data_IF_395224977858
#
_entry.id   IF_395224977858
#
_cell.length_a   1.000
_cell.length_b   1.000
_cell.length_c   1.000
_cell.angle_alpha   90.00
_cell.angle_beta   90.00
_cell.angle_gamma   90.00
#
_symmetry.space_group_name_H-M   'P 1'
#
loop_
_entity.id
_entity.type
_entity.pdbx_description
1 polymer ?
#
# COMPACT_ATOMS: atom_id res chain seq x y z
N UNK A 1 12.92 -6.83 5.42
CA UNK A 1 11.95 -7.29 4.51
C UNK A 1 10.54 -8.07 4.99
N UNK A 2 9.44 -7.95 4.93
CA UNK A 2 8.41 -9.21 5.32
C UNK A 2 8.61 -10.36 5.36
N UNK A 3 7.88 -11.08 6.30
CA UNK A 3 7.97 -12.66 6.22
C UNK A 3 6.92 -13.33 6.28
N UNK A 4 6.69 -13.85 4.92
CA UNK A 4 5.21 -14.59 4.85
C UNK A 4 5.20 -16.13 5.62
N UNK A 5 4.01 -17.39 4.86
CA UNK A 5 4.02 -17.94 5.28
C UNK A 5 5.24 -19.05 5.25
N UNK A 6 5.39 -19.58 6.29
CA UNK A 6 6.78 -20.44 6.38
C UNK A 6 8.03 -19.86 6.56
N UNK A 7 7.87 -18.71 6.98
CA UNK A 7 8.90 -17.63 7.25
C UNK A 7 9.66 -17.12 6.74
N UNK A 8 9.20 -17.52 4.92
CA UNK A 8 10.20 -17.19 3.80
C UNK A 8 9.87 -15.08 3.30
N UNK A 9 10.91 -14.46 3.04
CA UNK A 9 11.18 -13.33 3.25
C UNK A 9 10.46 -12.67 1.52
N UNK A 10 9.89 -11.67 1.76
CA UNK A 10 9.55 -10.79 0.13
C UNK A 10 10.57 -10.41 -0.66
N UNK A 11 10.50 -10.05 -1.47
CA UNK A 11 11.89 -9.30 -2.12
C UNK A 11 11.80 -7.94 -1.54
N UNK A 12 10.78 -7.33 -1.20
CA UNK A 12 10.74 -5.69 -0.62
C UNK A 12 9.93 -5.77 0.87
N UNK A 13 10.53 -4.67 1.65
CA UNK A 13 9.23 -4.40 2.46
C UNK A 13 7.47 -4.00 2.28
N UNK A 14 6.86 -5.02 2.89
CA UNK A 14 5.45 -4.98 2.46
C UNK A 14 4.92 -3.06 2.92
N UNK A 15 4.24 -2.66 1.79
CA UNK A 15 3.64 -1.13 2.02
C UNK A 15 2.48 -0.97 2.69
N UNK A 16 2.42 0.08 3.54
CA UNK A 16 1.23 0.65 4.23
C UNK A 16 -0.12 0.31 3.39
N UNK A 17 -1.11 -0.09 4.17
CA UNK A 17 -2.73 0.02 3.97
C UNK A 17 -3.23 1.08 4.19
N UNK A 18 -2.66 2.14 5.05
CA UNK A 18 -3.46 3.55 5.93
C UNK A 18 -2.87 4.09 4.24
N UNK A 19 -4.42 4.88 4.05
CA UNK A 19 -3.94 5.90 2.83
C UNK A 19 -3.72 5.40 1.96
N UNK A 20 -3.81 4.20 1.03
CA UNK A 20 -3.26 3.61 0.26
C UNK A 20 -4.12 3.65 -0.68
N UNK A 21 -5.38 4.34 -0.73
CA UNK A 21 -6.36 4.67 -1.71
C UNK A 21 -6.03 5.69 -2.04
N UNK A 22 -5.04 6.87 -1.56
CA UNK A 22 -4.59 8.24 -2.55
C UNK A 22 -3.59 7.85 -3.37
N UNK A 23 -3.03 6.70 -3.31
CA UNK A 23 -1.49 6.38 -4.08
C UNK A 23 -2.52 5.67 -5.78
N UNK A 24 -1.64 6.24 -6.94
CA UNK A 24 -1.80 6.42 -8.03
C UNK A 24 -2.11 5.51 -9.05
N UNK A 25 -1.12 4.34 -7.74
CA UNK A 25 -0.64 2.79 -8.59
C UNK A 25 -0.62 2.03 -7.04
N UNK A 26 -0.74 0.59 -7.35
CA UNK A 26 -0.52 0.07 -6.20
C UNK A 26 0.87 -0.63 -5.91
N UNK A 27 1.67 -1.25 -5.22
CA UNK A 27 3.18 -1.88 -4.78
C UNK A 27 3.71 -0.82 -4.82
N UNK A 28 5.20 -1.51 -4.81
CA UNK A 28 6.66 -0.27 -4.95
C UNK A 28 6.75 0.16 -6.22
N UNK A 29 6.53 -1.11 -7.02
CA UNK A 29 7.20 -1.10 -8.38
C UNK A 29 5.60 -0.28 -9.64
N UNK A 30 4.77 0.13 -8.83
CA UNK A 30 3.18 0.18 -9.45
C UNK A 30 2.49 -0.72 -10.49
N UNK A 31 2.96 -2.32 -10.17
CA UNK A 31 2.39 -3.36 -11.17
C UNK A 31 0.63 -3.66 -11.05
N UNK A 32 0.02 -2.76 -9.55
CA UNK A 32 -1.29 -3.26 -9.59
C UNK A 32 -1.95 -1.34 -9.85
N UNK A 33 -2.88 -1.17 -11.08
CA UNK A 33 -3.51 0.05 -11.09
C UNK A 33 -4.43 0.26 -9.53
N UNK A 34 -5.34 -0.54 -9.18
CA UNK A 34 -5.93 -0.44 -8.19
C UNK A 34 -5.68 -0.98 -7.11
N UNK A 35 -6.50 -0.93 -5.88
CA UNK A 35 -6.29 -1.78 -4.71
C UNK A 35 -7.11 -3.15 -4.83
N UNK A 36 -8.05 -3.49 -5.75
CA UNK A 36 -8.37 -4.61 -6.01
C UNK A 36 -7.56 -5.51 -6.87
N UNK A 37 -6.69 -5.05 -7.53
CA UNK A 37 -5.76 -5.72 -8.56
C UNK A 37 -4.79 -5.94 -7.65
N UNK A 38 -4.07 -5.33 -6.60
CA UNK A 38 -3.25 -5.28 -5.51
C UNK A 38 -3.92 -6.30 -4.78
N UNK A 39 -4.89 -6.34 -4.07
CA UNK A 39 -5.48 -7.75 -2.86
C UNK A 39 -5.65 -9.19 -3.81
N UNK A 40 -5.17 -8.82 -5.13
CA UNK A 40 -5.42 -10.22 -5.84
C UNK A 40 -3.77 -10.84 -5.98
N UNK A 41 -2.77 -10.30 -5.46
CA UNK A 41 -1.23 -10.76 -5.58
C UNK A 41 -0.87 -11.22 -4.49
N UNK A 42 -0.85 -10.71 -3.35
CA UNK A 42 -1.00 -11.36 -1.95
C UNK A 42 -1.18 -12.75 -1.46
N UNK A 43 -2.96 -12.72 -1.44
CA UNK A 43 -3.14 -14.61 -1.60
C UNK A 43 -2.33 -15.43 -2.18
N UNK A 44 -1.89 -15.34 -3.23
CA UNK A 44 -1.46 -16.48 -4.16
C UNK A 44 0.20 -16.52 -4.45
N UNK A 45 0.65 -15.17 -4.12
CA UNK A 45 2.37 -15.01 -3.93
C UNK A 45 2.83 -15.88 -2.63
N UNK A 46 3.70 -17.08 -3.15
CA UNK A 46 4.40 -18.06 -1.93
C UNK A 46 5.68 -17.51 -1.32
N UNK A 47 5.40 -16.47 -1.54
CA UNK A 47 6.31 -15.83 -0.42
C UNK A 47 5.61 -15.02 1.06
N UNK A 48 4.27 -14.69 0.42
CA UNK A 48 3.56 -14.20 1.15
C UNK A 48 2.34 -15.45 1.65
N UNK A 49 1.05 -15.58 1.61
CA UNK A 49 0.12 -16.33 1.95
C UNK A 49 -0.20 -17.75 1.15
N UNK A 50 0.47 -17.86 0.60
CA UNK A 50 0.96 -19.30 -0.59
C UNK A 50 -0.10 -19.71 -0.45
N UNK A 51 -1.31 -19.41 -1.29
CA UNK A 51 -2.79 -20.30 -2.01
C UNK A 51 -1.98 -20.54 -3.18
N UNK A 52 -3.01 -21.57 -3.56
CA UNK A 52 -2.62 -22.25 -4.66
C UNK A 52 -3.40 -21.56 -5.79
N UNK A 53 -4.76 -21.33 -5.80
CA UNK A 53 -5.98 -20.63 -6.34
C UNK A 53 -6.30 -19.88 -5.43
N UNK A 54 -7.53 -18.99 -6.37
CA UNK A 54 -8.93 -18.16 -5.35
C UNK A 54 -9.79 -19.25 -5.23
N UNK A 55 -10.16 -20.34 -5.78
CA UNK A 55 -10.37 -21.56 -5.54
C UNK A 55 -10.65 -22.13 -4.09
N UNK A 56 -9.26 -22.28 -4.02
CA UNK A 56 -9.06 -22.74 -2.75
C UNK A 56 -9.10 -21.47 -0.99
N UNK A 57 -9.25 -20.57 -1.86
CA UNK A 57 -9.44 -19.32 -1.09
C UNK A 57 -11.05 -19.11 -0.88
N UNK A 58 -11.93 -19.65 -1.65
CA UNK A 58 -13.09 -19.42 -1.69
C UNK A 58 -13.74 -20.24 -1.03
N UNK A 59 -13.29 -22.23 -0.70
CA UNK A 59 -13.37 -23.18 -0.10
C UNK A 59 -12.73 -22.68 0.97
N UNK A 60 -12.35 -22.03 1.66
CA UNK A 60 -11.79 -21.67 2.95
C UNK A 60 -12.69 -21.07 3.35
N UNK A 61 -13.03 -19.65 2.98
CA UNK A 61 -14.27 -18.98 3.58
C UNK A 61 -15.69 -19.58 3.36
N UNK A 62 -15.84 -19.91 2.13
CA UNK A 62 -17.06 -21.35 2.08
C UNK A 62 -17.45 -22.03 3.95
N UNK A 63 -16.48 -21.92 4.19
CA UNK A 63 -16.71 -23.15 5.71
C UNK A 63 -17.38 -22.33 6.15
N UNK A 64 -17.14 -21.15 6.98
CA UNK A 64 -17.66 -20.05 7.82
C UNK A 64 -19.29 -19.58 7.18
N UNK A 65 -20.42 -20.20 7.44
CA UNK A 65 -21.54 -20.54 6.84
C UNK A 65 -22.18 -18.64 7.34
N UNK A 66 -21.50 -18.20 8.26
CA UNK A 66 -22.02 -16.89 9.07
C UNK A 66 -21.36 -15.76 7.95
N UNK A 67 -20.35 -16.10 7.79
CA UNK A 67 -19.73 -15.03 6.34
C UNK A 67 -20.38 -15.16 5.45
N UNK A 68 -20.24 -16.31 5.23
CA UNK A 68 -21.30 -16.42 3.44
C UNK A 68 -22.48 -15.62 3.46
N UNK A 69 -23.43 -15.94 4.58
CA UNK A 69 -24.74 -15.18 4.32
C UNK A 69 -24.27 -13.75 4.40
N UNK A 70 -23.60 -12.92 4.89
CA UNK A 70 -23.21 -12.12 5.14
C UNK A 70 -22.74 -10.93 4.04
N UNK A 71 -21.99 -12.59 3.34
CA UNK A 71 -21.20 -11.73 2.07
C UNK A 71 -22.10 -11.59 0.71
N UNK A 72 -22.75 -12.38 0.71
CA UNK A 72 -24.26 -12.66 -0.20
C UNK A 72 -24.92 -11.56 0.00
N UNK A 73 -25.17 -11.53 1.25
CA UNK A 73 -26.08 -9.97 0.97
C UNK A 73 -25.46 -8.61 1.00
N UNK A 74 -24.33 -8.27 0.46
CA UNK A 74 -23.29 -7.25 -0.12
C UNK A 74 -23.37 -7.67 -1.63
N UNK A 75 -22.94 -9.16 -2.04
CA UNK A 75 -22.67 -9.24 -3.34
C UNK A 75 -23.46 -10.83 -3.59
N UNK A 76 -24.69 -9.88 -4.24
CA UNK A 76 -25.83 -11.06 -4.80
C UNK A 76 -25.40 -12.28 -5.23
N UNK A 77 -23.87 -12.47 -6.19
CA UNK A 77 -23.29 -13.28 -6.65
C UNK A 77 -22.51 -14.04 -6.32
N UNK A 78 -22.36 -13.86 -4.90
CA UNK A 78 -21.60 -14.63 -4.02
C UNK A 78 -19.88 -14.75 -4.04
N UNK A 79 -19.74 -15.50 -3.60
CA UNK A 79 -17.54 -15.71 -2.88
C UNK A 79 -17.09 -16.07 -4.53
N UNK A 80 -16.47 -14.93 -5.27
CA UNK A 80 -15.65 -14.70 -6.18
C UNK A 80 -14.28 -13.98 -6.20
N UNK A 81 -13.26 -14.18 -7.21
CA UNK A 81 -11.70 -13.44 -6.80
C UNK A 81 -12.86 -12.14 -7.27
N UNK A 82 -13.33 -11.48 -8.02
CA UNK A 82 -13.67 -10.02 -8.38
C UNK A 82 -14.62 -9.30 -6.75
N UNK A 83 -15.37 -10.21 -6.17
CA UNK A 83 -15.96 -9.77 -5.54
C UNK A 83 -15.25 -9.73 -4.13
N UNK A 84 -14.71 -10.87 -3.28
CA UNK A 84 -12.95 -10.39 -2.50
C UNK A 84 -12.22 -9.85 -2.13
N UNK A 85 -11.38 -9.37 -3.78
CA UNK A 85 -10.87 -8.45 -4.30
C UNK A 85 -11.10 -7.16 -4.46
N UNK A 86 -12.46 -6.84 -4.30
CA UNK A 86 -13.25 -5.95 -4.12
C UNK A 86 -13.87 -5.50 -2.84
N UNK A 87 -13.87 -6.34 -2.63
CA UNK A 87 -14.41 -6.27 -0.65
C UNK A 87 -13.24 -5.73 0.10
N UNK A 88 -11.90 -6.64 -0.23
CA UNK A 88 -10.73 -6.04 0.22
C UNK A 88 -10.62 -4.47 0.03
N UNK A 89 -10.89 -3.81 -1.22
CA UNK A 89 -10.59 -3.27 -1.70
C UNK A 89 -11.40 -1.39 -1.19
N UNK A 90 -12.76 -1.79 -0.69
CA UNK A 90 -13.88 -1.19 -0.33
C UNK A 90 -13.36 -0.90 1.22
N UNK A 91 -12.65 -1.84 2.12
CA UNK A 91 -12.13 -1.75 3.28
C UNK A 91 -11.32 -1.03 3.33
N UNK A 92 -10.05 -0.99 2.53
CA UNK A 92 -8.42 -0.18 2.58
C UNK A 92 -8.97 0.80 2.26
N UNK A 93 -10.05 1.48 1.22
CA UNK A 93 -10.72 3.12 1.14
C UNK A 93 -10.86 3.37 2.54
N UNK A 94 -11.32 3.01 3.73
CA UNK A 94 -12.05 3.18 5.10
C UNK A 94 -10.37 3.84 5.87
N UNK A 95 -9.68 3.48 5.54
CA UNK A 95 -8.12 3.38 6.10
C UNK A 95 -7.34 4.48 6.25
N UNK A 96 -8.44 5.46 6.48
CA UNK A 96 -7.61 6.87 6.27
C UNK A 96 -7.15 7.42 7.81
N UNK A 97 -6.60 8.17 7.43
CA UNK A 97 -5.59 8.40 8.85
C UNK A 97 -6.20 10.25 8.92
N UNK A 98 -7.03 10.89 8.76
CA UNK A 98 -7.14 12.24 8.61
C UNK A 98 -7.44 12.95 9.79
N UNK A 99 -7.04 14.55 9.90
CA UNK A 99 -6.65 15.14 11.00
C UNK A 99 -5.79 15.43 11.57
N UNK A 100 -4.34 14.80 11.42
CA UNK A 100 -3.34 14.74 11.86
C UNK A 100 -2.44 16.24 12.66
N UNK A 101 -2.01 16.31 12.87
CA UNK A 101 -1.68 17.61 14.04
C UNK A 101 -1.12 18.59 12.74
N UNK A 102 -0.33 18.08 11.90
CA UNK A 102 -0.26 18.33 10.42
C UNK A 102 -1.33 19.40 9.48
N UNK A 103 -1.76 18.16 9.68
CA UNK A 103 -3.18 18.49 8.56
C UNK A 103 -3.58 20.03 9.07
N UNK A 104 -4.07 19.69 10.40
CA UNK A 104 -4.47 20.58 11.49
C UNK A 104 -4.34 22.17 11.34
N UNK A 105 -2.47 22.36 10.88
CA UNK A 105 -1.70 23.21 11.00
C UNK A 105 -1.92 23.96 9.41
N UNK A 106 -2.09 23.03 8.80
CA UNK A 106 -1.95 23.69 7.12
C UNK A 106 -3.67 23.94 7.55
N UNK A 107 -4.72 23.54 7.97
CA UNK A 107 -5.98 24.07 8.20
C UNK A 107 -6.25 25.35 8.76
N UNK A 108 -4.92 25.89 8.92
CA UNK A 108 -4.89 26.95 9.98
C UNK A 108 -4.73 27.27 11.76
N UNK A 109 -4.60 25.84 11.70
CA UNK A 109 -5.19 26.23 13.36
C UNK A 109 -3.24 25.98 13.89
N UNK A 110 -2.20 27.50 13.97
CA UNK A 110 -1.41 27.49 14.26
C UNK A 110 -0.44 26.90 15.23
N UNK A 111 -1.72 26.22 16.63
CA UNK A 111 -0.81 25.99 17.49
C UNK A 111 -1.04 24.27 17.52
N UNK A 112 -1.32 23.57 16.41
CA UNK A 112 -1.32 22.28 16.36
C UNK A 112 0.12 21.71 16.34
N UNK A 113 1.44 22.22 15.95
CA UNK A 113 2.43 21.65 15.62
C UNK A 113 3.66 23.04 16.64
N UNK A 114 4.64 22.31 16.61
CA UNK A 114 5.49 23.08 17.69
C UNK A 114 6.32 23.89 16.65
N UNK A 115 7.06 24.94 17.33
CA UNK A 115 7.82 25.76 16.30
C UNK A 115 9.32 24.87 15.36
N UNK A 116 9.68 23.94 16.39
CA UNK A 116 10.49 23.52 16.04
C UNK A 116 9.63 22.50 14.63
N UNK A 117 8.71 21.71 14.79
CA UNK A 117 8.08 21.23 13.78
C UNK A 117 7.83 22.12 12.49
N UNK A 118 7.49 23.75 12.35
CA UNK A 118 7.18 24.71 11.83
C UNK A 118 8.99 24.89 10.72
N UNK A 119 9.99 25.07 11.77
CA UNK A 119 10.96 25.17 10.89
C UNK A 119 11.54 24.08 10.31
N UNK A 120 11.27 22.94 10.52
CA UNK A 120 11.05 21.59 9.42
C UNK A 120 10.63 21.58 8.87
N UNK A 121 8.95 21.98 8.70
CA UNK A 121 8.84 22.00 7.55
C UNK A 121 8.99 23.42 6.30
N UNK A 122 9.51 24.28 6.94
CA UNK A 122 10.20 25.22 6.27
C UNK A 122 11.26 24.86 5.65
N UNK A 123 12.15 24.24 6.07
CA UNK A 123 13.26 23.43 5.59
C UNK A 123 12.60 22.75 4.51
N UNK A 124 11.90 21.80 4.72
CA UNK A 124 11.12 20.71 3.88
C UNK A 124 10.60 21.79 2.58
N UNK A 125 10.55 22.87 2.53
CA UNK A 125 10.42 23.91 1.12
C UNK A 125 11.67 24.06 0.69
N UNK A 126 12.53 24.59 1.72
CA UNK A 126 13.58 25.51 1.19
C UNK A 126 14.41 24.33 0.30
N UNK A 127 14.39 23.41 1.03
CA UNK A 127 15.52 22.19 0.15
C UNK A 127 14.84 21.41 -0.76
N UNK A 128 13.46 22.02 -1.43
CA UNK A 128 12.21 21.72 -2.64
C UNK A 128 12.24 20.18 -2.63
N UNK A 129 12.05 19.32 -1.07
CA UNK A 129 11.42 17.98 -1.00
C UNK A 129 9.97 18.35 -1.69
N UNK A 130 9.33 19.09 -1.15
CA UNK A 130 7.75 19.77 -1.69
C UNK A 130 7.77 19.38 -3.25
N UNK A 131 8.95 19.31 -4.26
CA UNK A 131 8.95 19.16 -5.70
C UNK A 131 8.17 17.49 -5.92
N UNK A 132 8.62 16.94 -5.10
CA UNK A 132 8.64 14.98 -5.31
C UNK A 132 7.40 14.91 -4.04
N UNK A 133 7.77 15.03 -3.07
CA UNK A 133 6.58 14.91 -1.85
C UNK A 133 5.55 15.89 -1.68
N UNK A 134 4.39 15.45 -2.62
CA UNK A 134 3.00 16.44 -3.09
C UNK A 134 2.08 15.57 -2.30
N UNK A 135 0.85 15.94 -2.64
CA UNK A 135 -0.20 15.20 -2.19
C UNK A 135 -0.61 15.58 -1.16
N UNK A 136 -1.91 14.60 -0.99
CA UNK A 136 -2.36 14.59 0.71
C UNK A 136 -1.75 13.50 1.25
N UNK A 137 -0.80 12.74 0.62
CA UNK A 137 0.08 11.76 1.40
C UNK A 137 1.59 12.14 1.47
N UNK A 138 1.42 13.24 0.87
CA UNK A 138 3.04 13.87 0.86
C UNK A 138 3.76 12.85 -0.18
N UNK A 139 3.18 12.09 -1.06
CA UNK A 139 4.03 11.22 -2.07
C UNK A 139 2.91 10.09 -2.78
N UNK A 140 3.36 9.06 -3.43
CA UNK A 140 2.96 7.95 -3.42
C UNK A 140 2.23 8.69 -5.21
N UNK A 141 2.79 9.88 -5.92
CA UNK A 141 2.30 10.20 -7.32
C UNK A 141 3.34 10.42 -8.27
N UNK A 142 4.26 9.82 -8.56
CA UNK A 142 5.45 10.09 -9.17
C UNK A 142 5.88 8.98 -8.96
N UNK A 143 7.20 8.18 -10.12
CA UNK A 143 7.83 7.15 -10.15
C UNK A 143 9.69 8.36 -9.95
N UNK A 144 10.39 7.71 -9.25
CA UNK A 144 11.66 8.18 -9.01
C UNK A 144 12.72 6.95 -8.94
N UNK A 145 14.06 7.34 -9.61
CA UNK A 145 14.83 6.19 -9.27
C UNK A 145 15.04 5.87 -8.12
N UNK A 146 15.36 4.57 -7.59
CA UNK A 146 15.63 4.31 -5.97
C UNK A 146 17.17 3.94 -6.08
N UNK A 147 17.94 4.34 -5.33
CA UNK A 147 19.18 3.58 -5.03
C UNK A 147 20.16 4.76 -5.42
N UNK A 148 19.71 5.91 -5.94
CA UNK A 148 20.99 6.46 -6.54
C UNK A 148 22.06 7.16 -5.52
N UNK A 149 21.96 6.97 -4.13
CA UNK A 149 22.74 7.23 -2.67
C UNK A 149 22.85 5.98 -2.19
N UNK A 150 22.54 4.99 -2.14
CA UNK A 150 22.96 3.77 -1.74
C UNK A 150 22.05 2.46 -2.32
N UNK A 151 23.17 1.17 -2.70
CA UNK A 151 22.34 0.12 -3.45
C UNK A 151 21.45 -0.70 -2.47
N UNK A 152 19.95 0.02 -2.73
CA UNK A 152 19.10 -0.96 -1.55
C UNK A 152 18.68 -2.29 -2.18
N UNK A 153 19.30 -2.46 -3.02
CA UNK A 153 19.20 -4.04 -3.35
C UNK A 153 20.29 -5.47 -3.44
N UNK A 154 21.52 -4.57 -2.69
CA UNK A 154 22.69 -5.39 -2.23
C UNK A 154 22.20 -6.70 -1.67
N UNK A 155 21.46 -6.05 -0.66
CA UNK A 155 21.44 -7.19 0.16
C UNK A 155 19.42 -8.23 -0.35
N UNK A 156 19.27 -8.00 -1.29
CA UNK A 156 17.65 -8.52 -1.90
C UNK A 156 17.51 -10.15 -2.08
N UNK A 157 17.33 -11.01 -1.56
CA UNK A 157 17.14 -12.09 -1.86
C UNK A 157 16.52 -12.77 -3.41
N UNK A 158 15.50 -11.90 -3.58
CA UNK A 158 14.76 -12.23 -4.99
C UNK A 158 15.20 -11.33 -6.38
N UNK A 159 14.74 -12.15 -7.11
CA UNK A 159 15.85 -11.55 -8.69
C UNK A 159 15.00 -10.28 -8.91
N UNK A 160 15.95 -9.18 -9.43
CA UNK A 160 15.17 -7.96 -9.95
C UNK A 160 14.23 -8.27 -11.10
N UNK A 161 13.55 -8.03 -11.05
CA UNK A 161 12.26 -7.60 -12.25
C UNK A 161 12.82 -6.56 -13.18
N UNK A 162 11.77 -6.40 -14.69
CA UNK A 162 12.00 -5.50 -15.51
C UNK A 162 11.68 -4.14 -14.53
N UNK A 163 10.59 -4.50 -14.58
CA UNK A 163 9.63 -3.09 -13.44
C UNK A 163 10.37 -3.06 -11.71
N UNK A 164 11.62 -3.30 -11.58
CA UNK A 164 12.12 -3.25 -10.23
C UNK A 164 13.17 -2.00 -10.86
N UNK A 165 13.30 -2.00 -11.82
CA UNK A 165 14.57 -1.22 -12.76
C UNK A 165 15.21 0.17 -11.86
N UNK A 166 14.69 0.20 -10.70
CA UNK A 166 15.62 1.42 -10.10
C UNK A 166 14.19 2.51 -10.09
N UNK A 167 12.90 2.16 -10.57
CA UNK A 167 11.79 3.17 -10.67
C UNK A 167 10.80 2.09 -9.63
N UNK A 168 10.85 2.82 -8.59
CA UNK A 168 9.83 3.04 -7.38
C UNK A 168 9.06 4.00 -7.54
N UNK A 169 7.49 4.06 -6.77
CA UNK A 169 6.23 5.26 -6.54
C UNK A 169 7.26 5.70 -5.57
N UNK A 170 7.04 6.92 -5.30
CA UNK A 170 7.28 7.06 -4.13
C UNK A 170 6.31 7.25 -3.24
N UNK A 171 7.05 6.89 -2.31
CA UNK A 171 6.17 6.55 -0.57
C UNK A 171 6.44 7.56 0.54
N UNK A 172 5.32 7.75 1.16
CA UNK A 172 5.70 9.08 2.12
C UNK A 172 6.73 8.94 2.82
#
# INVERSE_FOLDING_TARGET
YSEGVGGQLGGVNAPTVYNAAYNFVQFWDGRAGTLAEQAAGPPLNPVEMACESFDQIISKLAEDKNFVVAFNEVYPDGLNEKNITNAIQEFEKTLLTPNSRFDRYLKGQKDAITADEIAGYDLFKKYDCATCHVGEILGGQSYELIGVQHDYFADRQAEMTEEDNGRFKQTK
#
